data_IF_634791268031
#
_entry.id   IF_634791268031
#
_cell.length_a   1.000
_cell.length_b   1.000
_cell.length_c   1.000
_cell.angle_alpha   90.00
_cell.angle_beta   90.00
_cell.angle_gamma   90.00
#
_symmetry.space_group_name_H-M   'P 1'
#
loop_
_entity.id
_entity.type
_entity.pdbx_description
1 polymer ?
#
# COMPACT_ATOMS: atom_id res chain seq x y z
N UNK A 1 -1.81 3.30 -32.48
CA UNK A 1 -1.25 2.12 -32.18
C UNK A 1 -0.05 2.22 -31.15
N UNK A 2 1.17 2.72 -31.58
CA UNK A 2 2.44 3.35 -31.06
C UNK A 2 1.89 4.48 -29.89
N UNK A 3 0.97 5.00 -29.80
CA UNK A 3 0.63 6.47 -28.56
C UNK A 3 -0.34 5.39 -27.85
N UNK A 4 -1.48 4.04 -28.02
CA UNK A 4 -1.50 3.47 -26.96
C UNK A 4 -0.82 3.15 -26.16
N UNK A 5 0.42 2.12 -26.96
CA UNK A 5 1.19 1.37 -26.37
C UNK A 5 2.06 2.41 -25.38
N UNK A 6 2.74 3.76 -25.80
CA UNK A 6 3.55 4.69 -25.18
C UNK A 6 2.42 4.81 -23.30
N UNK A 7 1.35 5.13 -23.78
CA UNK A 7 0.30 5.44 -22.47
C UNK A 7 0.08 3.90 -21.60
N UNK A 8 0.39 3.07 -22.29
CA UNK A 8 0.27 1.81 -21.43
C UNK A 8 1.70 1.18 -20.71
N UNK A 9 2.71 1.42 -21.31
CA UNK A 9 3.85 1.55 -20.51
C UNK A 9 4.34 2.77 -19.63
N UNK A 10 3.53 3.88 -19.96
CA UNK A 10 3.79 4.90 -18.53
C UNK A 10 2.42 4.83 -17.30
N UNK A 11 1.46 4.16 -17.82
CA UNK A 11 0.34 3.66 -16.39
C UNK A 11 1.06 2.29 -15.69
N UNK A 12 1.59 1.49 -16.78
CA UNK A 12 2.26 0.21 -15.69
C UNK A 12 3.14 0.88 -14.93
N UNK A 13 4.13 1.59 -15.57
CA UNK A 13 5.19 1.93 -14.85
C UNK A 13 5.30 2.98 -13.19
N UNK A 14 4.08 4.14 -13.42
CA UNK A 14 3.45 4.39 -12.67
C UNK A 14 3.15 3.65 -11.16
N UNK A 15 2.30 2.44 -11.59
CA UNK A 15 1.60 1.45 -10.85
C UNK A 15 2.13 0.58 -10.25
N UNK A 16 3.48 0.10 -10.60
CA UNK A 16 4.24 -0.18 -10.60
C UNK A 16 5.44 0.05 -9.51
N UNK A 17 5.54 1.25 -9.96
CA UNK A 17 6.80 2.14 -8.86
C UNK A 17 5.83 2.29 -7.83
N UNK A 18 4.75 3.13 -7.95
CA UNK A 18 3.61 3.31 -6.50
C UNK A 18 3.49 2.05 -5.88
N UNK A 19 2.90 0.74 -6.40
CA UNK A 19 2.75 -0.59 -5.57
C UNK A 19 4.26 -1.21 -5.25
N UNK A 20 5.59 -0.72 -5.34
CA UNK A 20 6.38 -0.99 -4.92
C UNK A 20 7.29 -0.37 -3.39
N UNK A 21 6.62 0.69 -3.36
CA UNK A 21 7.05 2.15 -2.48
C UNK A 21 5.73 2.36 -1.57
N UNK A 22 4.91 2.00 -1.59
CA UNK A 22 3.93 2.57 -0.84
C UNK A 22 2.82 1.20 -0.49
N UNK A 23 2.24 1.58 0.61
CA UNK A 23 1.12 0.66 1.59
C UNK A 23 -0.17 0.93 1.23
N UNK A 24 -0.87 0.46 0.61
CA UNK A 24 -2.77 0.94 0.52
C UNK A 24 -3.45 0.20 1.48
N UNK A 25 -3.59 1.46 2.49
CA UNK A 25 -4.16 0.46 3.07
C UNK A 25 -5.92 0.98 3.95
N UNK A 26 -6.90 -0.39 2.89
CA UNK A 26 -8.05 0.27 3.59
C UNK A 26 -9.05 -0.17 4.77
N UNK A 27 -9.04 0.77 5.65
CA UNK A 27 -10.08 1.28 6.60
C UNK A 27 -10.99 1.19 6.48
N UNK A 28 -12.03 1.47 7.48
CA UNK A 28 -13.61 1.19 7.52
C UNK A 28 -14.58 2.34 6.68
N UNK A 29 -13.38 3.69 6.96
CA UNK A 29 -13.90 5.27 6.16
C UNK A 29 -12.95 5.53 5.10
N UNK A 30 -11.60 5.06 5.54
CA UNK A 30 -11.05 5.81 4.43
C UNK A 30 -9.81 4.90 4.06
N UNK A 31 -9.29 5.09 3.29
CA UNK A 31 -7.39 4.59 2.57
C UNK A 31 -6.40 5.76 3.33
N UNK A 32 -5.46 4.60 4.11
CA UNK A 32 -4.27 5.45 4.15
C UNK A 32 -3.24 4.76 3.68
N UNK A 33 -1.95 5.56 3.53
CA UNK A 33 -1.38 5.51 2.52
C UNK A 33 0.31 5.60 3.39
N UNK A 34 1.03 4.36 3.42
CA UNK A 34 1.96 4.80 4.17
C UNK A 34 3.45 4.15 3.37
N UNK A 35 4.62 4.70 3.44
CA UNK A 35 5.83 4.76 2.53
C UNK A 35 6.34 3.82 3.32
N UNK A 36 6.49 2.20 2.41
CA UNK A 36 7.54 1.40 2.60
C UNK A 36 8.93 1.50 2.95
N UNK A 37 9.44 0.89 3.74
CA UNK A 37 11.15 1.30 4.50
C UNK A 37 11.57 0.45 3.08
N UNK A 38 10.86 -0.18 2.43
CA UNK A 38 11.90 -1.19 1.14
C UNK A 38 11.34 -1.27 -0.06
N UNK A 39 11.68 -1.48 -1.41
CA UNK A 39 11.38 -1.96 -2.16
C UNK A 39 10.57 -3.29 -2.08
N UNK A 40 9.27 -3.31 -2.12
CA UNK A 40 8.60 -4.18 -1.95
C UNK A 40 6.72 -4.91 -1.94
N UNK A 41 6.43 -5.87 -2.82
CA UNK A 41 4.97 -6.20 -2.99
C UNK A 41 4.56 -7.10 -1.84
N UNK A 42 5.25 -6.83 -0.55
CA UNK A 42 4.40 -7.61 0.29
C UNK A 42 3.53 -6.41 0.58
N UNK A 43 2.67 -6.66 1.16
CA UNK A 43 1.17 -5.53 1.90
C UNK A 43 1.27 -4.41 1.32
N UNK A 44 1.12 -4.58 0.01
CA UNK A 44 1.16 -3.57 -1.23
C UNK A 44 -0.72 -3.20 -0.80
N UNK A 45 -1.29 -3.51 -0.83
CA UNK A 45 -2.92 -3.70 -0.97
C UNK A 45 -3.40 -4.47 0.71
N UNK A 46 -4.12 -3.41 1.71
CA UNK A 46 -4.12 -4.11 2.74
C UNK A 46 -5.37 -3.83 3.17
N UNK A 47 -6.35 -4.45 3.13
CA UNK A 47 -7.79 -4.51 3.88
C UNK A 47 -7.69 -4.84 5.43
N UNK A 48 -7.87 -3.57 6.17
CA UNK A 48 -7.82 -3.37 7.45
C UNK A 48 -9.10 -2.84 8.08
N UNK A 49 -10.66 -3.28 7.12
CA UNK A 49 -11.82 -3.03 7.72
C UNK A 49 -11.99 -3.98 8.96
N UNK A 50 -12.81 -3.28 9.92
CA UNK A 50 -13.02 -4.25 11.11
C UNK A 50 -12.23 -4.52 12.42
N UNK A 51 -12.55 -4.38 13.52
CA UNK A 51 -12.11 -3.93 14.40
C UNK A 51 -10.87 -5.69 14.55
N UNK A 52 -11.41 -6.66 14.29
CA UNK A 52 -9.86 -8.13 13.78
C UNK A 52 -9.20 -7.53 13.06
N UNK A 53 -9.35 -7.22 11.59
CA UNK A 53 -8.25 -6.75 10.54
C UNK A 53 -7.63 -5.58 10.80
N UNK A 54 -7.70 -4.55 11.85
CA UNK A 54 -7.38 -3.49 12.09
C UNK A 54 -6.04 -4.00 13.23
N UNK A 55 -6.07 -4.79 14.02
CA UNK A 55 -5.69 -5.60 14.63
C UNK A 55 -4.13 -6.28 14.14
N UNK A 56 -4.64 -6.98 13.19
CA UNK A 56 -3.77 -7.78 12.09
C UNK A 56 -2.35 -6.69 11.98
N UNK A 57 -3.13 -5.37 11.54
CA UNK A 57 -2.17 -4.11 11.02
C UNK A 57 -0.56 -4.48 11.79
N UNK A 58 -1.16 -4.98 13.42
CA UNK A 58 -0.19 -4.65 14.40
C UNK A 58 0.66 -5.72 14.44
N UNK A 59 0.57 -6.71 13.66
CA UNK A 59 1.53 -7.77 13.86
C UNK A 59 2.30 -7.92 12.53
N UNK A 60 1.80 -7.20 11.62
CA UNK A 60 2.54 -7.06 10.34
C UNK A 60 4.19 -6.38 10.28
N UNK A 61 5.17 -7.35 10.52
CA UNK A 61 6.18 -6.54 10.66
C UNK A 61 6.64 -5.50 9.55
N UNK A 62 6.32 -5.84 8.05
CA UNK A 62 6.96 -4.70 7.33
C UNK A 62 5.38 -3.44 7.63
N UNK A 63 4.31 -3.40 7.80
CA UNK A 63 4.00 -2.29 8.77
C UNK A 63 4.15 -1.26 9.48
N UNK A 64 4.81 -2.58 10.80
CA UNK A 64 5.10 -2.21 11.84
C UNK A 64 6.39 -1.22 11.50
N UNK A 65 7.31 -2.41 10.67
CA UNK A 65 8.57 -0.88 10.55
C UNK A 65 8.10 0.08 9.80
N UNK A 66 7.44 0.27 8.87
CA UNK A 66 6.66 1.44 8.22
C UNK A 66 6.62 2.57 8.95
N UNK A 67 5.86 2.41 9.98
CA UNK A 67 5.40 3.30 11.13
C UNK A 67 3.63 3.44 11.17
N UNK A 68 2.79 2.62 11.08
CA UNK A 68 1.90 1.73 10.90
C UNK A 68 0.95 2.41 12.52
N UNK A 69 1.40 2.47 13.54
CA UNK A 69 1.42 2.61 14.91
C UNK A 69 0.71 3.89 15.05
N UNK A 70 1.38 4.99 14.38
CA UNK A 70 1.27 6.43 14.48
C UNK A 70 0.22 6.52 13.37
N UNK A 71 -1.08 5.72 12.68
CA UNK A 71 -1.82 5.85 11.54
C UNK A 71 -3.08 5.36 12.21
N UNK A 72 -2.73 4.56 13.80
CA UNK A 72 -4.09 4.20 13.73
C UNK A 72 -4.59 4.56 14.89
N UNK A 73 -3.88 5.57 15.84
CA UNK A 73 -4.21 6.07 17.03
C UNK A 73 -5.90 6.96 16.96
#
# INVERSE_FOLDING_TARGET
>A
MKKALITLIIITGISFTGALNFHFILLDDNIKILKKTGLTFQDTFVDARGKMNKAKLLVKPALIKAGIKDLIK
#
